data_IF_775347290079
#
_entry.id   IF_775347290079
#
_cell.length_a   1.000
_cell.length_b   1.000
_cell.length_c   1.000
_cell.angle_alpha   90.00
_cell.angle_beta   90.00
_cell.angle_gamma   90.00
#
_symmetry.space_group_name_H-M   'P 1'
#
loop_
_entity.id
_entity.type
_entity.pdbx_description
1 polymer ?
#
# COMPACT_ATOMS: atom_id res chain seq x y z
N UNK A 1 -26.77 -31.28 -54.29
CA UNK A 1 -28.31 -31.73 -54.02
C UNK A 1 -28.65 -32.60 -54.03
N UNK A 2 -28.93 -33.24 -52.35
CA UNK A 2 -30.42 -33.50 -52.16
C UNK A 2 -30.32 -34.78 -52.27
N UNK A 3 -30.60 -36.06 -51.40
CA UNK A 3 -31.64 -37.18 -50.71
C UNK A 3 -31.57 -38.26 -51.42
N UNK A 4 -31.93 -39.19 -51.35
CA UNK A 4 -32.12 -39.72 -50.19
C UNK A 4 -31.43 -41.32 -50.38
N UNK A 5 -31.64 -42.25 -48.85
CA UNK A 5 -32.98 -42.67 -48.14
C UNK A 5 -32.39 -43.35 -47.16
N UNK A 6 -32.75 -43.15 -45.99
CA UNK A 6 -32.23 -44.02 -44.57
C UNK A 6 -33.66 -45.30 -44.55
N UNK A 7 -32.57 -46.74 -44.53
CA UNK A 7 -33.87 -47.28 -43.70
C UNK A 7 -33.26 -48.25 -42.56
N UNK A 8 -33.75 -48.47 -41.26
CA UNK A 8 -33.57 -48.76 -40.42
C UNK A 8 -33.29 -50.74 -40.68
N UNK A 9 -32.24 -51.34 -40.07
CA UNK A 9 -32.39 -52.73 -39.60
C UNK A 9 -31.40 -53.02 -38.20
N UNK A 10 -32.68 -52.68 -36.72
CA UNK A 10 -32.08 -53.43 -36.10
C UNK A 10 -31.82 -54.60 -35.65
N UNK A 11 -30.57 -55.38 -35.42
CA UNK A 11 -30.29 -56.59 -34.90
C UNK A 11 -29.56 -56.36 -33.74
N UNK A 12 -30.03 -56.99 -33.28
CA UNK A 12 -29.66 -57.16 -31.50
C UNK A 12 -28.73 -58.55 -31.70
N UNK A 13 -27.77 -58.87 -31.15
CA UNK A 13 -26.57 -59.78 -31.20
C UNK A 13 -26.04 -60.07 -29.62
N UNK A 14 -26.17 -60.32 -28.95
CA UNK A 14 -25.83 -61.23 -27.66
C UNK A 14 -24.90 -61.46 -27.76
N UNK A 15 -22.97 -61.32 -27.09
CA UNK A 15 -21.91 -61.62 -26.88
C UNK A 15 -21.36 -62.07 -25.43
N UNK A 16 -21.14 -63.27 -25.07
CA UNK A 16 -20.45 -63.78 -24.37
C UNK A 16 -18.94 -63.03 -23.37
N UNK A 17 -18.94 -63.06 -22.27
CA UNK A 17 -18.27 -62.71 -21.45
C UNK A 17 -16.27 -63.10 -22.03
N UNK A 18 -15.10 -62.06 -22.03
CA UNK A 18 -13.73 -62.31 -22.52
C UNK A 18 -14.19 -62.01 -20.65
N UNK A 19 -12.83 -62.93 -20.32
CA UNK A 19 -12.49 -62.92 -19.08
C UNK A 19 -11.30 -61.73 -18.83
N UNK A 20 -11.26 -60.66 -17.98
CA UNK A 20 -10.21 -59.81 -17.38
C UNK A 20 -9.23 -60.81 -16.50
N UNK A 21 -7.94 -60.37 -16.58
CA UNK A 21 -6.82 -60.93 -15.22
C UNK A 21 -7.35 -60.11 -14.27
N UNK A 22 -7.66 -60.66 -13.13
CA UNK A 22 -7.31 -60.67 -11.82
C UNK A 22 -6.29 -59.44 -11.70
N UNK A 23 -6.59 -58.44 -11.65
CA UNK A 23 -5.78 -57.62 -10.60
C UNK A 23 -6.79 -57.52 -9.07
N UNK A 24 -5.17 -58.19 -8.03
CA UNK A 24 -5.25 -57.86 -6.70
C UNK A 24 -5.20 -56.25 -6.45
N UNK A 25 -6.25 -55.65 -5.90
CA UNK A 25 -6.05 -54.45 -4.91
C UNK A 25 -4.84 -54.57 -4.14
N UNK A 26 -3.61 -54.04 -3.86
CA UNK A 26 -3.37 -53.50 -2.50
C UNK A 26 -4.13 -53.52 -1.36
N UNK A 27 -4.13 -53.86 -0.71
CA UNK A 27 -5.04 -53.20 0.81
C UNK A 27 -5.07 -51.98 0.71
N UNK A 28 -5.90 -51.13 0.13
CA UNK A 28 -5.89 -49.83 0.98
C UNK A 28 -5.89 -49.40 2.69
N UNK A 29 -4.66 -49.42 2.74
CA UNK A 29 -4.48 -48.83 4.47
C UNK A 29 -5.92 -47.30 4.57
N UNK A 30 -7.32 -47.94 4.77
CA UNK A 30 -7.74 -46.90 5.36
C UNK A 30 -7.50 -46.37 6.38
N UNK A 31 -6.95 -45.31 6.84
CA UNK A 31 -6.43 -44.77 8.20
C UNK A 31 -7.82 -44.19 8.40
N UNK A 32 -8.87 -44.63 9.24
CA UNK A 32 -9.94 -43.86 9.59
C UNK A 32 -9.63 -43.33 10.59
N UNK A 33 -9.73 -41.91 9.84
CA UNK A 33 -9.14 -40.26 11.46
C UNK A 33 -10.78 -40.69 12.08
N UNK A 34 -10.37 -41.46 13.33
CA UNK A 34 -11.84 -41.74 14.20
C UNK A 34 -11.08 -40.12 15.48
N UNK A 35 -11.04 -39.02 14.02
CA UNK A 35 -11.08 -37.63 14.85
C UNK A 35 -12.61 -37.56 15.36
N UNK A 36 -12.99 -36.90 16.23
CA UNK A 36 -14.35 -36.54 17.20
C UNK A 36 -15.04 -35.87 16.07
N UNK A 37 -16.04 -35.73 15.33
CA UNK A 37 -16.32 -34.83 14.80
C UNK A 37 -16.94 -33.74 15.37
N UNK A 38 -16.55 -32.84 15.25
CA UNK A 38 -16.16 -31.68 16.00
C UNK A 38 -17.84 -31.00 15.58
N UNK A 39 -19.01 -30.98 16.55
CA UNK A 39 -19.98 -30.68 15.82
C UNK A 39 -20.31 -29.13 15.50
N UNK A 40 -20.85 -29.14 14.04
CA UNK A 40 -20.65 -28.14 13.35
C UNK A 40 -21.04 -26.50 13.93
N UNK A 41 -19.60 -26.22 14.20
CA UNK A 41 -19.73 -24.78 14.64
C UNK A 41 -20.81 -24.01 14.22
N UNK A 42 -21.61 -23.37 14.87
CA UNK A 42 -22.95 -22.56 14.79
C UNK A 42 -21.99 -21.17 13.84
N UNK A 43 -22.81 -21.10 12.85
CA UNK A 43 -22.40 -19.93 11.29
C UNK A 43 -22.70 -18.73 12.17
N UNK A 44 -22.27 -17.85 12.54
CA UNK A 44 -22.68 -16.77 12.76
C UNK A 44 -22.36 -15.57 11.24
N UNK A 45 -24.14 -15.63 10.84
CA UNK A 45 -24.38 -14.26 9.75
C UNK A 45 -24.15 -13.21 10.91
N UNK A 46 -22.80 -12.27 10.15
CA UNK A 46 -22.35 -10.81 10.38
C UNK A 46 -23.31 -9.67 9.65
N UNK A 47 -23.90 -10.24 8.98
CA UNK A 47 -25.15 -9.01 8.27
C UNK A 47 -26.44 -9.51 9.06
N UNK A 48 -26.62 -10.02 9.62
CA UNK A 48 -27.93 -10.32 10.51
C UNK A 48 -27.26 -9.24 12.04
N UNK A 49 -26.57 -9.44 12.24
CA UNK A 49 -26.02 -8.91 13.50
C UNK A 49 -25.53 -7.03 13.59
N UNK A 50 -25.92 -6.29 14.28
CA UNK A 50 -25.30 -4.58 14.41
C UNK A 50 -24.07 -4.92 15.08
N UNK A 51 -22.78 -3.88 14.97
CA UNK A 51 -22.06 -4.12 15.47
C UNK A 51 -21.51 -3.99 17.18
N UNK A 52 -22.70 -3.67 18.24
CA UNK A 52 -22.68 -4.12 19.04
C UNK A 52 -22.92 -5.23 19.41
N UNK A 53 -23.35 -6.44 18.80
CA UNK A 53 -23.94 -7.50 19.16
C UNK A 53 -22.67 -8.76 18.36
N UNK A 54 -22.00 -8.12 17.55
CA UNK A 54 -20.74 -8.72 17.17
C UNK A 54 -19.64 -8.58 18.19
N UNK A 55 -19.79 -7.29 18.73
CA UNK A 55 -18.44 -7.07 19.37
C UNK A 55 -18.66 -7.95 21.04
N UNK A 56 -20.12 -7.96 21.33
CA UNK A 56 -20.58 -8.78 22.50
C UNK A 56 -20.09 -10.46 22.63
N UNK A 57 -20.23 -10.68 21.23
CA UNK A 57 -20.04 -12.52 20.76
C UNK A 57 -19.37 -12.68 20.60
N UNK A 58 -17.83 -11.97 20.06
CA UNK A 58 -16.32 -12.28 19.61
C UNK A 58 -15.57 -11.75 20.70
N UNK A 59 -16.00 -10.98 21.52
CA UNK A 59 -15.13 -10.42 22.80
C UNK A 59 -14.02 -11.70 23.19
N UNK A 60 -13.11 -11.02 23.32
CA UNK A 60 -11.98 -12.04 23.94
C UNK A 60 -11.72 -13.25 23.21
N UNK A 61 -12.71 -13.33 22.28
CA UNK A 61 -11.89 -14.57 21.32
C UNK A 61 -10.79 -14.48 20.70
N UNK A 62 -10.02 -15.16 20.07
CA UNK A 62 -8.98 -15.27 19.17
C UNK A 62 -9.17 -14.72 18.07
N UNK A 63 -8.80 -14.46 16.37
CA UNK A 63 -9.24 -14.51 15.32
C UNK A 63 -9.41 -15.94 14.57
N UNK A 64 -8.81 -16.95 14.77
CA UNK A 64 -8.66 -18.40 14.54
C UNK A 64 -10.39 -18.72 15.30
N UNK A 65 -11.07 -18.40 16.31
CA UNK A 65 -12.40 -18.51 16.80
C UNK A 65 -13.62 -17.93 16.23
N UNK A 66 -13.06 -16.57 15.28
CA UNK A 66 -13.62 -15.51 14.90
C UNK A 66 -14.16 -15.76 13.36
N UNK A 67 -12.94 -16.26 12.59
CA UNK A 67 -12.83 -16.56 11.09
C UNK A 67 -13.93 -17.93 11.07
N UNK A 68 -13.52 -19.14 12.18
CA UNK A 68 -14.26 -20.39 11.76
C UNK A 68 -15.92 -19.97 11.98
N UNK A 69 -15.87 -18.90 12.85
CA UNK A 69 -17.39 -18.98 12.82
C UNK A 69 -18.30 -17.68 12.02
N UNK A 70 -17.83 -17.50 11.04
CA UNK A 70 -18.11 -16.55 10.62
C UNK A 70 -17.78 -17.01 8.76
N UNK A 71 -19.16 -16.60 7.89
CA UNK A 71 -19.69 -17.14 6.57
C UNK A 71 -18.40 -16.81 5.09
N UNK A 72 -18.15 -15.81 5.59
CA UNK A 72 -17.50 -15.64 4.21
C UNK A 72 -15.88 -14.65 4.80
N UNK A 73 -14.71 -14.88 5.00
CA UNK A 73 -13.33 -14.05 5.83
C UNK A 73 -12.65 -13.90 4.32
N UNK A 74 -12.19 -12.55 5.03
CA UNK A 74 -10.65 -12.32 4.27
C UNK A 74 -9.64 -12.80 5.18
N UNK A 75 -8.65 -13.54 4.56
CA UNK A 75 -7.62 -14.32 5.44
C UNK A 75 -6.44 -12.86 5.26
N UNK A 76 -6.55 -11.98 4.74
CA UNK A 76 -5.77 -10.83 4.45
C UNK A 76 -6.09 -9.92 6.07
N UNK A 77 -5.30 -9.51 6.71
CA UNK A 77 -5.53 -8.63 7.65
C UNK A 77 -4.61 -7.14 7.05
N UNK A 78 -4.65 -6.30 7.19
CA UNK A 78 -3.66 -5.18 7.85
C UNK A 78 -3.44 -4.51 9.00
N UNK A 79 -1.93 -4.39 9.17
CA UNK A 79 -1.32 -4.10 10.42
C UNK A 79 -1.57 -2.78 10.51
N UNK A 80 -2.60 -1.94 11.69
CA UNK A 80 -3.01 -0.74 11.69
C UNK A 80 -2.06 0.00 12.67
N UNK A 81 -1.28 1.14 13.02
CA UNK A 81 -0.83 1.51 14.08
C UNK A 81 -1.48 2.65 14.45
N UNK A 82 -1.86 2.43 15.91
CA UNK A 82 -2.38 3.32 16.48
C UNK A 82 -1.70 5.31 17.17
N UNK A 83 -2.32 5.74 16.94
CA UNK A 83 -1.73 7.20 17.48
C UNK A 83 -1.01 6.85 18.76
N UNK A 84 -1.32 6.09 19.94
CA UNK A 84 -0.45 6.16 21.23
C UNK A 84 0.22 4.49 21.02
N UNK A 85 0.74 4.73 19.41
CA UNK A 85 2.12 3.25 19.15
C UNK A 85 1.33 1.97 19.46
N UNK A 86 0.55 1.56 19.89
CA UNK A 86 -0.58 0.31 19.86
C UNK A 86 -0.68 -0.32 18.20
N UNK A 87 -0.34 -0.95 18.24
CA UNK A 87 -0.66 -2.29 16.83
C UNK A 87 -2.10 -3.15 16.74
N UNK A 88 -2.53 -2.95 15.96
CA UNK A 88 -4.25 -3.50 15.37
C UNK A 88 -4.15 -3.98 14.26
N UNK A 89 -4.63 -5.56 14.25
CA UNK A 89 -4.91 -5.86 12.80
C UNK A 89 -6.43 -6.16 12.28
N UNK A 90 -6.53 -5.29 11.17
CA UNK A 90 -8.15 -5.32 10.93
C UNK A 90 -8.52 -6.06 9.41
N UNK A 91 -9.51 -6.39 9.84
CA UNK A 91 -9.77 -7.65 8.71
C UNK A 91 -10.91 -6.55 8.39
N UNK A 92 -11.11 -6.40 7.20
CA UNK A 92 -12.47 -6.03 5.98
C UNK A 92 -12.77 -7.74 5.80
N UNK A 93 -14.72 -7.56 5.77
CA UNK A 93 -15.52 -8.97 5.74
C UNK A 93 -16.50 -7.97 4.30
N UNK A 94 -16.06 -8.61 2.95
CA UNK A 94 -16.74 -7.90 2.06
C UNK A 94 -15.42 -7.84 0.85
N UNK A 95 -16.18 -7.36 -0.51
CA UNK A 95 -15.02 -6.80 -1.64
C UNK A 95 -14.90 -5.78 -2.21
N UNK A 96 -15.95 -5.11 -1.24
CA UNK A 96 -16.00 -3.69 -1.34
C UNK A 96 -15.74 -2.73 -1.12
N UNK A 97 -15.37 -1.33 -1.54
CA UNK A 97 -15.51 -0.09 -0.87
C UNK A 97 -16.93 0.46 -0.64
N UNK A 98 -17.13 0.18 0.39
CA UNK A 98 -18.44 0.71 1.08
C UNK A 98 -18.66 -0.93 1.84
N UNK A 99 -18.26 -1.66 1.91
CA UNK A 99 -18.69 -2.86 3.49
C UNK A 99 -18.23 -2.39 4.68
N UNK A 100 -18.83 -1.82 5.68
CA UNK A 100 -18.60 -1.19 6.77
C UNK A 100 -18.46 -2.98 7.68
N UNK A 101 -18.36 -3.81 7.45
CA UNK A 101 -18.09 -5.32 8.23
C UNK A 101 -16.70 -4.92 8.07
N UNK A 102 -16.20 -4.63 9.62
CA UNK A 102 -14.81 -4.02 9.69
C UNK A 102 -14.51 -4.58 11.00
N UNK A 103 -13.34 -5.60 11.10
CA UNK A 103 -13.39 -6.36 12.39
C UNK A 103 -11.96 -6.17 12.96
N UNK A 104 -11.72 -5.61 13.97
CA UNK A 104 -10.42 -5.10 14.55
C UNK A 104 -10.01 -6.37 15.97
N UNK A 105 -8.62 -6.37 15.66
CA UNK A 105 -7.92 -7.45 16.39
C UNK A 105 -7.11 -6.49 17.20
N UNK A 106 -6.01 -7.17 18.41
CA UNK A 106 -4.97 -6.86 18.73
C UNK A 106 -3.81 -7.14 17.48
N UNK A 107 -3.02 -7.07 17.14
CA UNK A 107 -1.35 -7.65 16.44
C UNK A 107 -0.84 -7.76 17.63
N UNK A 108 -1.40 -9.18 18.53
CA UNK A 108 -0.48 -9.42 19.34
C UNK A 108 -0.87 -11.13 18.52
N UNK A 109 -0.01 -12.34 19.02
CA UNK A 109 0.27 -13.73 18.85
C UNK A 109 -1.03 -14.58 20.51
N UNK A 110 -1.95 -15.06 19.88
CA UNK A 110 -2.60 -14.85 19.41
C UNK A 110 -3.82 -14.02 19.47
N UNK A 111 -3.93 -13.45 18.13
CA UNK A 111 -4.45 -12.19 18.03
C UNK A 111 -6.64 -12.24 18.35
N UNK A 112 -6.21 -11.30 19.60
CA UNK A 112 -7.66 -11.30 20.28
C UNK A 112 -8.61 -10.27 19.94
N UNK A 113 -9.99 -10.66 19.37
CA UNK A 113 -10.55 -9.51 18.94
C UNK A 113 -11.15 -8.40 19.93
N UNK A 114 -11.33 -7.43 19.49
CA UNK A 114 -11.82 -5.83 19.92
C UNK A 114 -12.76 -5.37 19.71
N UNK A 115 -13.25 -4.92 18.44
CA UNK A 115 -14.28 -4.32 17.91
C UNK A 115 -14.74 -4.53 16.86
N UNK A 116 -16.04 -4.76 16.55
CA UNK A 116 -16.43 -4.62 14.95
C UNK A 116 -17.29 -3.48 14.95
N UNK A 117 -17.32 -2.47 13.62
CA UNK A 117 -17.99 -1.81 12.89
C UNK A 117 -18.85 -2.90 11.82
N UNK A 118 -20.31 -2.20 11.68
CA UNK A 118 -21.44 -2.29 10.46
C UNK A 118 -21.64 -1.60 9.49
N UNK A 119 -21.50 -0.20 10.54
CA UNK A 119 -21.84 1.11 9.38
C UNK A 119 -20.65 2.48 9.54
N UNK A 120 -20.50 3.14 8.47
CA UNK A 120 -20.06 4.53 8.82
C UNK A 120 -19.80 4.92 10.01
N UNK A 121 -20.63 5.18 10.56
CA UNK A 121 -20.66 5.67 11.92
C UNK A 121 -20.06 5.29 12.89
N UNK A 122 -20.28 3.13 13.12
CA UNK A 122 -18.92 2.80 13.48
C UNK A 122 -17.64 2.59 13.54
N UNK A 123 -17.93 2.66 12.28
CA UNK A 123 -16.06 2.75 11.56
C UNK A 123 -15.74 4.35 12.02
N UNK A 124 -16.26 4.88 11.76
CA UNK A 124 -15.79 6.55 12.71
C UNK A 124 -15.49 6.32 14.38
N UNK A 125 -16.06 5.84 15.14
CA UNK A 125 -16.62 5.50 16.76
C UNK A 125 -14.93 4.87 17.21
N UNK A 126 -14.90 3.37 16.19
CA UNK A 126 -13.83 3.16 15.99
C UNK A 126 -12.38 3.49 15.92
N UNK A 127 -12.63 4.35 15.35
CA UNK A 127 -11.10 4.98 14.60
C UNK A 127 -10.93 5.81 15.66
N UNK A 128 -12.20 6.88 16.11
CA UNK A 128 -11.88 7.57 17.45
C UNK A 128 -11.25 6.65 18.68
N UNK A 129 -11.97 6.17 18.95
CA UNK A 129 -11.34 5.34 20.56
C UNK A 129 -10.29 4.39 20.37
N UNK A 130 -9.91 4.29 19.08
CA UNK A 130 -8.60 2.97 19.36
C UNK A 130 -7.51 4.20 18.68
N UNK A 131 -8.14 5.34 18.41
CA UNK A 131 -6.56 5.85 17.61
C UNK A 131 -6.41 5.43 16.21
N UNK A 132 -7.21 4.61 15.24
CA UNK A 132 -6.69 4.29 14.11
C UNK A 132 -7.48 4.42 13.24
N UNK A 133 -7.47 4.15 11.78
CA UNK A 133 -8.08 4.55 11.22
C UNK A 133 -8.13 2.98 9.69
N UNK A 134 -9.27 2.40 10.21
CA UNK A 134 -9.68 1.34 9.11
C UNK A 134 -10.44 1.84 8.00
N UNK A 135 -10.49 2.86 7.49
CA UNK A 135 -10.26 3.58 6.21
C UNK A 135 -12.06 3.95 6.08
N UNK A 136 -12.10 5.08 5.16
CA UNK A 136 -13.58 5.35 4.99
C UNK A 136 -13.64 6.05 3.60
N UNK A 137 -13.85 5.74 2.77
CA UNK A 137 -14.29 6.27 1.73
C UNK A 137 -14.57 7.72 1.32
N UNK A 138 -14.43 9.11 1.26
CA UNK A 138 -15.32 9.87 0.80
C UNK A 138 -16.52 10.20 0.15
N UNK A 139 -16.83 9.05 -0.66
CA UNK A 139 -17.85 9.05 -1.50
C UNK A 139 -18.93 8.62 -0.32
N UNK A 140 -18.38 7.61 0.29
CA UNK A 140 -19.03 7.37 1.57
C UNK A 140 -19.80 7.46 2.72
N UNK A 141 -18.61 9.08 2.99
CA UNK A 141 -18.81 9.79 3.97
C UNK A 141 -19.83 10.93 3.19
N UNK A 142 -19.62 11.32 2.26
CA UNK A 142 -21.13 12.53 1.58
C UNK A 142 -22.20 11.90 1.22
N UNK A 143 -22.12 10.35 1.25
CA UNK A 143 -23.26 9.28 1.37
C UNK A 143 -24.16 9.70 2.20
N UNK A 144 -23.66 9.76 3.66
CA UNK A 144 -24.32 9.53 4.77
C UNK A 144 -24.32 11.36 5.96
N UNK A 145 -23.29 11.97 5.27
CA UNK A 145 -23.30 13.13 5.54
C UNK A 145 -23.28 14.82 4.92
N UNK A 146 -23.15 13.83 3.35
CA UNK A 146 -22.77 15.43 2.45
C UNK A 146 -24.55 16.59 2.81
N UNK A 147 -25.36 16.34 2.70
CA UNK A 147 -26.40 17.52 2.94
C UNK A 147 -26.34 18.18 4.03
N UNK A 148 -25.56 17.61 5.27
CA UNK A 148 -25.33 18.32 6.32
C UNK A 148 -23.56 18.69 7.00
N UNK A 149 -22.60 18.69 6.01
CA UNK A 149 -21.34 18.52 5.89
C UNK A 149 -21.08 20.01 5.56
N UNK A 150 -20.22 20.77 6.04
CA UNK A 150 -19.86 21.67 5.44
C UNK A 150 -18.17 21.67 5.06
N UNK A 151 -18.06 21.52 3.76
CA UNK A 151 -16.75 21.71 2.83
C UNK A 151 -16.28 22.80 3.29
N UNK A 152 -14.26 22.74 3.12
CA UNK A 152 -13.60 23.76 3.17
C UNK A 152 -12.43 22.69 2.41
N UNK A 153 -11.33 23.62 1.84
CA UNK A 153 -10.01 22.77 1.44
C UNK A 153 -8.90 23.41 2.15
N UNK A 154 -8.18 22.73 2.38
CA UNK A 154 -6.72 22.78 2.91
C UNK A 154 -5.23 22.68 2.05
N UNK A 155 -4.28 23.46 1.78
CA UNK A 155 -3.32 23.44 0.78
C UNK A 155 -2.34 22.41 2.08
N UNK A 156 -1.80 21.56 1.13
CA UNK A 156 -0.62 20.94 1.86
C UNK A 156 0.57 20.73 0.65
N UNK A 157 1.12 22.03 0.94
CA UNK A 157 2.19 22.06 -0.15
C UNK A 157 3.73 21.50 -0.29
N UNK A 158 3.52 21.00 1.20
CA UNK A 158 4.64 19.88 1.23
C UNK A 158 4.38 18.51 0.90
N UNK A 159 2.70 18.05 0.45
CA UNK A 159 2.34 16.73 -0.26
C UNK A 159 2.22 17.56 -1.57
N UNK A 160 2.10 18.40 -1.94
CA UNK A 160 2.00 19.22 -3.26
C UNK A 160 0.35 18.54 -3.50
N UNK A 161 -0.69 18.84 -2.52
CA UNK A 161 -2.10 18.19 -2.44
C UNK A 161 -3.36 19.18 -1.81
N UNK A 162 -4.16 19.39 -2.18
CA UNK A 162 -5.25 19.61 -1.40
C UNK A 162 -6.19 19.17 -1.00
N UNK A 163 -6.13 18.76 0.66
CA UNK A 163 -7.07 18.05 1.50
C UNK A 163 -8.30 18.53 1.45
N UNK A 164 -9.60 17.63 1.55
CA UNK A 164 -10.54 18.07 1.45
C UNK A 164 -10.70 18.01 3.06
N UNK A 165 -11.81 19.19 3.37
CA UNK A 165 -11.90 18.75 4.78
C UNK A 165 -13.59 19.37 4.91
N UNK A 166 -14.43 18.62 6.04
CA UNK A 166 -15.73 18.72 5.88
C UNK A 166 -15.98 18.54 7.58
N UNK A 167 -16.51 19.56 7.60
CA UNK A 167 -17.38 19.93 9.57
C UNK A 167 -18.48 19.45 9.27
N UNK A 168 -18.52 18.27 10.52
CA UNK A 168 -19.82 18.03 10.47
C UNK A 168 -19.94 18.03 12.20
N UNK A 169 -21.61 18.71 12.41
CA UNK A 169 -22.05 18.27 13.96
C UNK A 169 -21.83 16.73 13.82
N UNK A 170 -21.44 15.70 14.83
CA UNK A 170 -21.33 14.69 14.72
C UNK A 170 -21.37 14.16 16.01
N UNK A 171 -22.18 12.34 16.07
CA UNK A 171 -21.97 11.77 17.45
C UNK A 171 -22.42 10.44 17.26
N UNK A 172 -21.55 9.90 18.59
CA UNK A 172 -21.45 8.20 17.86
C UNK A 172 -21.73 7.56 19.51
N UNK A 173 -21.58 6.04 19.47
CA UNK A 173 -21.85 5.30 20.55
C UNK A 173 -20.98 5.11 21.75
N UNK A 174 -19.34 5.97 21.75
CA UNK A 174 -18.59 6.53 22.76
C UNK A 174 -19.14 8.27 23.17
N UNK A 175 -19.54 9.11 21.95
CA UNK A 175 -19.76 10.22 22.22
C UNK A 175 -21.01 10.58 21.98
N UNK A 176 -22.30 10.23 23.02
CA UNK A 176 -23.55 10.45 22.55
C UNK A 176 -23.87 12.16 22.38
N UNK A 177 -23.30 12.87 22.73
CA UNK A 177 -23.65 14.83 22.60
C UNK A 177 -22.87 15.15 21.42
N UNK A 178 -23.83 15.53 20.72
CA UNK A 178 -23.38 16.12 19.00
C UNK A 178 -22.45 17.43 19.41
N UNK A 179 -21.63 17.01 18.31
CA UNK A 179 -20.33 18.38 18.49
C UNK A 179 -19.66 18.42 17.30
N UNK A 180 -18.97 19.57 16.82
CA UNK A 180 -18.54 19.69 15.69
C UNK A 180 -17.29 18.44 15.43
N UNK A 181 -16.88 17.91 14.35
CA UNK A 181 -16.01 16.93 14.17
C UNK A 181 -15.46 17.72 12.51
N UNK A 182 -14.40 17.75 12.38
CA UNK A 182 -13.53 17.86 11.03
C UNK A 182 -13.07 16.93 10.21
N UNK A 183 -13.65 16.19 9.52
CA UNK A 183 -12.90 15.04 8.71
C UNK A 183 -11.62 15.53 7.35
N UNK A 184 -10.71 15.54 7.39
CA UNK A 184 -9.98 15.80 6.46
C UNK A 184 -9.46 14.73 5.08
N UNK A 185 -9.75 14.82 4.09
CA UNK A 185 -9.16 13.34 2.89
C UNK A 185 -8.36 14.23 2.80
N UNK A 186 -7.56 12.60 2.14
CA UNK A 186 -6.78 13.07 1.23
C UNK A 186 -7.14 12.32 -0.13
N UNK A 187 -7.47 12.93 -1.33
CA UNK A 187 -8.45 12.35 -1.95
C UNK A 187 -9.80 11.91 -2.10
N UNK A 188 -9.67 10.50 -1.87
CA UNK A 188 -10.84 9.50 -1.84
C UNK A 188 -10.91 8.97 -0.22
N UNK A 189 -9.71 9.42 0.66
CA UNK A 189 -9.28 8.47 1.87
C UNK A 189 -9.31 9.61 2.96
N UNK A 190 -10.06 9.38 4.38
CA UNK A 190 -9.97 9.98 5.31
C UNK A 190 -8.70 9.34 5.77
N UNK A 191 -7.79 11.03 5.85
CA UNK A 191 -6.05 10.34 6.38
C UNK A 191 -6.61 10.99 8.54
N UNK A 192 -7.62 11.86 8.42
CA UNK A 192 -7.49 12.68 10.05
C UNK A 192 -8.83 13.14 10.24
N UNK A 193 -9.31 12.30 12.08
CA UNK A 193 -10.78 12.87 12.19
C UNK A 193 -10.16 13.70 13.15
N UNK A 194 -10.66 15.46 13.48
CA UNK A 194 -10.09 16.21 14.50
C UNK A 194 -11.77 16.69 15.37
N UNK A 195 -11.20 16.70 17.08
CA UNK A 195 -12.50 17.22 17.86
C UNK A 195 -12.28 18.44 17.85
N UNK A 196 -13.42 18.99 17.17
CA UNK A 196 -13.98 20.44 17.99
C UNK A 196 -12.57 21.73 17.29
N UNK A 197 -13.07 22.69 17.33
CA UNK A 197 -12.50 23.93 16.88
C UNK A 197 -10.91 24.03 16.92
N UNK A 198 -10.74 23.43 17.85
CA UNK A 198 -9.37 23.55 18.93
C UNK A 198 -8.31 22.98 18.30
N UNK A 199 -9.05 21.50 17.85
CA UNK A 199 -7.98 20.37 16.99
C UNK A 199 -7.95 20.49 15.95
N UNK A 200 -8.87 21.29 14.87
CA UNK A 200 -8.58 22.00 14.03
C UNK A 200 -7.54 23.25 13.74
N UNK A 201 -8.02 24.01 14.67
CA UNK A 201 -6.82 24.95 14.46
C UNK A 201 -5.61 24.68 14.70
N UNK A 202 -5.19 23.93 15.83
CA UNK A 202 -3.77 23.25 15.67
C UNK A 202 -3.58 22.76 14.75
N UNK A 203 -4.14 21.79 14.10
CA UNK A 203 -3.71 21.12 12.83
C UNK A 203 -3.85 21.92 11.37
N UNK A 204 -4.59 23.25 11.36
CA UNK A 204 -4.48 23.71 10.29
C UNK A 204 -2.93 24.73 10.51
N UNK A 205 -2.39 25.19 11.93
CA UNK A 205 -1.56 25.50 11.96
C UNK A 205 -0.09 25.12 11.34
N UNK A 206 -0.39 23.81 11.83
CA UNK A 206 1.28 23.08 12.31
C UNK A 206 0.90 23.14 10.10
N UNK A 207 0.01 22.44 9.52
CA UNK A 207 0.24 22.67 7.88
C UNK A 207 0.90 23.96 7.31
N UNK A 208 0.28 25.09 8.10
CA UNK A 208 0.76 26.56 7.54
C UNK A 208 2.47 26.54 7.98
N UNK A 209 2.81 25.96 9.02
CA UNK A 209 3.90 26.22 9.22
C UNK A 209 4.90 25.60 8.47
N UNK A 210 4.39 24.11 8.16
CA UNK A 210 5.28 23.37 8.09
C UNK A 210 5.52 23.62 6.19
N UNK A 211 4.22 24.42 5.06
CA UNK A 211 4.12 25.16 4.24
C UNK A 211 5.40 26.41 4.02
N UNK A 212 5.15 27.04 5.00
CA UNK A 212 6.10 28.23 5.40
C UNK A 212 7.63 27.76 5.37
N UNK A 213 7.91 26.74 6.29
CA UNK A 213 9.38 25.90 6.32
C UNK A 213 9.69 25.94 4.75
N UNK A 214 8.89 24.95 4.21
CA UNK A 214 8.91 24.18 2.65
C UNK A 214 9.60 25.26 1.89
N UNK A 215 8.63 26.60 1.62
CA UNK A 215 8.91 27.93 0.98
C UNK A 215 10.30 28.90 0.94
N UNK A 216 10.21 28.81 2.46
CA UNK A 216 11.76 29.42 2.97
C UNK A 216 12.76 28.37 2.89
N UNK A 217 12.97 27.37 2.54
CA UNK A 217 14.10 25.85 2.20
C UNK A 217 13.89 26.67 0.64
N UNK A 218 13.14 26.90 -0.16
CA UNK A 218 12.87 26.67 -1.76
C UNK A 218 13.41 27.98 -2.26
N UNK A 219 13.08 28.90 -0.92
CA UNK A 219 13.53 30.34 -1.62
C UNK A 219 15.48 30.43 -1.51
N UNK A 220 15.85 29.71 -0.75
CA UNK A 220 17.28 29.63 0.15
C UNK A 220 17.63 28.91 -0.97
N UNK A 221 17.27 27.43 -1.34
CA UNK A 221 18.00 26.33 -2.91
C UNK A 221 18.06 27.57 -4.39
N UNK A 222 16.75 28.41 -4.58
CA UNK A 222 16.83 29.50 -5.62
C UNK A 222 17.94 30.19 -5.18
N UNK A 223 18.08 30.84 -4.45
CA UNK A 223 19.10 32.05 -4.20
C UNK A 223 20.78 31.44 -3.87
N UNK A 224 21.09 30.23 -3.61
CA UNK A 224 22.02 29.41 -3.97
C UNK A 224 22.25 28.87 -5.13
N UNK A 225 21.21 28.48 -6.18
CA UNK A 225 21.16 28.24 -7.46
C UNK A 225 21.66 29.75 -8.07
N UNK A 226 21.00 30.97 -7.97
CA UNK A 226 21.19 31.69 -8.52
C UNK A 226 22.50 32.59 -8.40
N UNK A 227 23.20 32.50 -7.24
CA UNK A 227 24.35 32.31 -6.82
C UNK A 227 25.52 32.24 -7.60
N UNK A 228 25.59 30.49 -7.94
CA UNK A 228 26.46 29.94 -8.54
C UNK A 228 26.11 29.95 -9.96
N UNK A 229 25.46 30.24 -10.64
CA UNK A 229 25.30 30.79 -11.58
C UNK A 229 25.78 32.23 -12.38
N UNK A 230 25.40 32.95 -11.93
CA UNK A 230 26.50 34.24 -11.72
C UNK A 230 28.10 34.02 -11.29
N UNK A 231 28.08 33.55 -10.08
CA UNK A 231 29.59 32.82 -10.61
C UNK A 231 30.02 31.92 -11.93
N UNK A 232 29.15 31.54 -12.39
CA UNK A 232 30.21 30.09 -13.40
C UNK A 232 29.84 31.38 -14.57
N UNK A 233 28.70 32.21 -14.58
CA UNK A 233 29.10 33.55 -15.86
C UNK A 233 30.12 34.13 -16.02
N UNK A 234 30.26 34.85 -14.70
CA UNK A 234 31.66 35.33 -14.05
C UNK A 234 32.77 34.99 -14.53
N UNK A 235 33.43 33.66 -14.01
CA UNK A 235 33.95 32.96 -14.50
C UNK A 235 34.36 32.33 -16.03
N UNK A 236 32.92 32.37 -16.87
CA UNK A 236 33.20 32.19 -18.18
C UNK A 236 33.67 33.29 -18.73
N UNK A 237 33.52 34.87 -18.33
CA UNK A 237 33.74 36.22 -19.14
C UNK A 237 34.97 36.15 -18.98
N UNK A 238 35.88 35.43 -17.32
CA UNK A 238 37.36 35.96 -17.67
C UNK A 238 37.96 34.65 -18.38
N UNK A 239 37.32 33.65 -18.94
CA UNK A 239 37.92 33.01 -20.14
C UNK A 239 37.88 33.47 -21.35
N UNK A 240 38.51 34.37 -21.50
CA UNK A 240 38.41 35.29 -22.87
C UNK A 240 39.47 33.83 -23.32
N UNK A 241 38.81 33.55 -24.79
CA UNK A 241 39.27 32.84 -25.74
C UNK A 241 41.05 32.78 -25.85
N UNK A 242 41.76 32.54 -25.52
CA UNK A 242 43.20 32.71 -25.81
C UNK A 242 43.50 32.38 -27.50
N UNK A 243 43.53 33.30 -27.95
CA UNK A 243 43.79 33.03 -29.47
C UNK A 243 44.43 32.09 -29.95
N UNK A 244 44.34 31.29 -30.46
CA UNK A 244 44.99 30.33 -31.25
C UNK A 244 45.64 30.69 -32.07
N UNK A 245 46.64 30.90 -32.74
CA UNK A 245 46.74 31.34 -34.12
C UNK A 245 46.83 30.27 -35.20
N UNK A 246 45.61 30.16 -35.33
CA UNK A 246 45.44 29.19 -36.60
C UNK A 246 45.90 30.35 -37.46
N UNK A 247 47.24 29.64 -38.23
CA UNK A 247 47.67 30.23 -39.38
C UNK A 247 47.20 29.52 -40.65
N UNK A 248 46.26 30.14 -41.64
CA UNK A 248 45.54 29.66 -42.45
C UNK A 248 46.55 28.79 -43.49
N UNK A 249 46.38 27.45 -43.73
CA UNK A 249 47.55 26.57 -44.98
C UNK A 249 46.40 25.06 -44.64
N UNK A 250 46.58 25.08 -46.23
CA UNK A 250 45.21 24.20 -46.56
C UNK A 250 45.79 22.41 -46.78
N UNK A 251 45.41 21.99 -46.79
CA UNK A 251 45.61 20.62 -46.44
C UNK A 251 47.05 19.94 -47.01
N UNK A 252 47.58 20.77 -47.99
CA UNK A 252 48.69 20.64 -49.42
C UNK A 252 50.22 20.87 -48.49
N UNK A 253 50.09 21.61 -47.36
CA UNK A 253 50.90 22.64 -46.98
C UNK A 253 51.48 21.48 -45.88
N UNK A 254 50.84 20.78 -45.52
CA UNK A 254 51.51 19.32 -44.32
C UNK A 254 52.14 18.19 -45.19
N UNK A 255 52.83 17.85 -46.22
CA UNK A 255 53.05 17.36 -47.15
C UNK A 255 54.88 17.59 -47.13
N UNK A 256 54.96 18.92 -46.89
CA UNK A 256 56.52 19.69 -47.07
C UNK A 256 57.32 19.65 -45.80
N UNK A 257 56.65 19.08 -44.61
CA UNK A 257 57.13 19.30 -43.66
C UNK A 257 58.19 18.83 -43.43
N UNK A 258 59.19 19.30 -42.87
CA UNK A 258 60.25 18.14 -42.53
C UNK A 258 60.16 16.91 -40.95
N UNK A 259 59.98 15.73 -41.78
CA UNK A 259 59.68 15.27 -39.96
C UNK A 259 60.94 14.97 -38.94
N UNK A 260 60.54 15.80 -37.89
CA UNK A 260 61.23 15.90 -37.02
C UNK A 260 60.68 14.96 -36.15
N UNK A 261 61.72 13.70 -36.02
CA UNK A 261 62.01 12.80 -35.19
C UNK A 261 61.82 13.11 -33.40
N UNK A 262 60.83 13.22 -33.14
CA UNK A 262 61.24 13.38 -31.72
C UNK A 262 61.30 12.13 -30.99
N UNK A 263 63.31 12.18 -29.77
CA UNK A 263 63.27 10.98 -29.43
C UNK A 263 61.89 10.99 -28.46
N UNK A 264 62.33 9.10 -28.32
CA UNK A 264 61.82 8.69 -27.49
C UNK A 264 61.59 9.23 -26.11
N UNK A 265 60.24 9.88 -25.54
CA UNK A 265 59.67 9.54 -24.39
C UNK A 265 60.10 8.17 -23.67
N UNK A 266 60.76 8.16 -22.32
CA UNK A 266 60.80 6.69 -22.01
C UNK A 266 59.68 6.37 -21.56
N UNK A 267 59.04 4.82 -21.58
CA UNK A 267 57.74 4.58 -21.39
C UNK A 267 57.21 4.38 -19.48
N UNK A 268 56.12 5.14 -19.33
CA UNK A 268 55.66 5.23 -18.07
C UNK A 268 55.80 3.59 -17.42
N UNK A 269 56.05 3.37 -16.47
CA UNK A 269 56.64 1.95 -15.92
C UNK A 269 55.19 1.47 -15.56
N UNK A 270 54.82 -0.18 -15.66
CA UNK A 270 54.54 -0.80 -15.11
C UNK A 270 54.13 -1.14 -13.81
N UNK A 271 53.53 -0.38 -12.77
CA UNK A 271 52.47 -0.49 -11.48
C UNK A 271 52.30 -2.03 -11.54
N UNK A 272 52.68 -3.21 -11.30
CA UNK A 272 52.74 -4.20 -10.69
C UNK A 272 51.67 -4.13 -9.89
N UNK A 273 50.03 -4.92 -10.34
CA UNK A 273 48.90 -5.43 -9.20
C UNK A 273 49.55 -6.69 -9.32
N UNK A 274 50.07 -7.02 -7.86
CA UNK A 274 50.22 -8.40 -7.34
C UNK A 274 48.73 -9.06 -6.81
N UNK A 275 48.22 -9.88 -7.48
CA UNK A 275 46.71 -10.66 -6.95
C UNK A 275 47.49 -11.67 -5.47
N UNK A 276 46.33 -11.02 -4.90
CA UNK A 276 45.69 -12.38 -3.91
C UNK A 276 46.51 -12.25 -2.87
N UNK A 277 45.28 -11.81 -1.53
CA UNK A 277 45.55 -12.24 -0.04
C UNK A 277 44.01 -12.65 0.06
N UNK A 278 44.12 -13.77 1.20
CA UNK A 278 42.74 -13.86 0.86
C UNK A 278 41.96 -13.89 2.67
N UNK A 279 40.43 -13.95 2.52
CA UNK A 279 40.18 -13.58 3.31
C UNK A 279 39.89 -14.72 4.57
N UNK A 280 39.97 -14.60 5.83
CA UNK A 280 40.22 -15.25 6.73
C UNK A 280 38.81 -15.32 7.46
N UNK A 281 38.67 -16.30 6.91
CA UNK A 281 37.10 -17.68 8.49
C UNK A 281 38.07 -18.04 9.11
N UNK A 282 37.88 -17.83 10.63
CA UNK A 282 37.87 -18.10 11.39
C UNK A 282 36.96 -19.19 12.22
N UNK A 283 36.99 -20.66 12.34
CA UNK A 283 36.10 -21.40 13.10
C UNK A 283 36.00 -21.37 14.04
N UNK A 284 35.57 -21.20 15.51
CA UNK A 284 35.37 -21.85 16.76
C UNK A 284 33.26 -21.30 17.13
#
# INVERSE_FOLDING_TARGET
>A
MKRFMITLLAVWLVSPAAAAPYYQEEPEIVIEMHGAQTAPVKTVSIWDKNALQLTRLFRGKDRTHVLYSVENVSTKDDILRSANGKEYAFVRYGTNDGDYRKFLFKAEDPQTFVACAANLKDVLAVNLKYGVNMGVSLKDFLRVYGSTATASALEDETAGKTLSVYKQTYSDVNHKTPAPYYFVFDGDELIQTLAGEKAYADYTKKLTEANEKLRAQNEQAQDKVARLEKQKQSQAARRQPIKALAYGGTVEDQMYMPRVNNPKFPPPTPSKVPAGTPIPVSPF
#
